data_IF_698550170378
#
_entry.id   IF_698550170378
#
_cell.length_a   1.000
_cell.length_b   1.000
_cell.length_c   1.000
_cell.angle_alpha   90.00
_cell.angle_beta   90.00
_cell.angle_gamma   90.00
#
_symmetry.space_group_name_H-M   'P 1'
#
loop_
_entity.id
_entity.type
_entity.pdbx_description
1 polymer ?
#
# COMPACT_ATOMS: atom_id res chain seq x y z
N UNK A 1 -4.80 16.64 4.30
CA UNK A 1 -6.07 16.37 4.20
C UNK A 1 -5.90 15.87 2.30
N UNK A 2 -5.81 17.03 1.47
CA UNK A 2 -5.52 16.93 0.42
C UNK A 2 -4.86 15.43 -0.50
N UNK A 3 -3.53 15.98 0.06
CA UNK A 3 -2.19 15.06 -0.28
C UNK A 3 -2.67 13.28 0.14
N UNK A 4 -3.13 13.22 1.28
CA UNK A 4 -3.45 11.99 1.24
C UNK A 4 -4.63 11.65 -0.14
N UNK A 5 -5.83 12.05 0.29
CA UNK A 5 -6.46 12.04 -0.90
C UNK A 5 -6.10 11.60 -2.10
N UNK A 6 -4.65 12.45 -2.72
CA UNK A 6 -4.31 12.63 -3.99
C UNK A 6 -3.39 11.11 -3.95
N UNK A 7 -3.00 11.21 -2.81
CA UNK A 7 -1.55 9.63 -2.89
C UNK A 7 -2.69 8.38 -3.37
N UNK A 8 -3.83 8.40 -2.25
CA UNK A 8 -4.58 7.02 -2.69
C UNK A 8 -5.45 7.17 -4.08
N UNK A 9 -5.44 7.89 -4.70
CA UNK A 9 -6.27 8.06 -5.89
C UNK A 9 -4.93 7.53 -7.37
N UNK A 10 -3.83 7.98 -7.00
CA UNK A 10 -2.67 7.43 -7.40
C UNK A 10 -2.46 5.96 -6.96
N UNK A 11 -2.43 5.43 -6.20
CA UNK A 11 -2.35 4.06 -5.64
C UNK A 11 -3.05 3.24 -6.15
N UNK A 12 -4.74 3.51 -6.20
CA UNK A 12 -5.41 2.86 -7.28
C UNK A 12 -5.25 2.86 -8.26
N UNK A 13 -4.67 3.92 -8.83
CA UNK A 13 -4.46 3.99 -10.15
C UNK A 13 -3.70 3.23 -10.80
N UNK A 14 -2.14 2.79 -9.91
CA UNK A 14 -1.06 2.03 -10.31
C UNK A 14 -1.78 0.49 -10.21
N UNK A 15 -2.58 0.37 -9.30
CA UNK A 15 -2.95 -1.11 -8.53
C UNK A 15 -3.29 -1.49 -9.81
N UNK A 16 -4.36 -0.38 -10.34
CA UNK A 16 -5.88 -0.82 -11.80
C UNK A 16 -4.66 -1.17 -12.92
N UNK A 17 -3.71 -0.40 -13.48
CA UNK A 17 -2.81 -0.12 -14.48
C UNK A 17 -2.15 -1.63 -14.49
N UNK A 18 -1.47 -2.15 -12.92
CA UNK A 18 -0.88 -3.35 -13.33
C UNK A 18 -1.55 -4.52 -12.84
N UNK A 19 -3.11 -4.12 -12.89
CA UNK A 19 -4.09 -5.39 -13.47
C UNK A 19 -4.88 -6.51 -12.23
N UNK A 20 -4.42 -5.41 -10.90
CA UNK A 20 -4.64 -6.02 -9.26
C UNK A 20 -6.41 -5.40 -9.52
N UNK A 21 -7.05 -4.46 -9.99
CA UNK A 21 -8.12 -3.92 -9.83
C UNK A 21 -8.21 -4.33 -11.51
N UNK A 22 -9.95 -3.72 -11.68
CA UNK A 22 -10.85 -4.08 -12.40
C UNK A 22 -10.20 -2.78 -13.38
N UNK A 23 -10.11 -3.56 -15.22
CA UNK A 23 -9.79 -2.31 -15.89
C UNK A 23 -10.57 -1.23 -16.06
N UNK A 24 -11.59 -1.36 -15.42
CA UNK A 24 -12.61 -0.39 -15.49
C UNK A 24 -12.29 1.00 -14.54
N UNK A 25 -11.46 0.51 -14.01
CA UNK A 25 -11.03 1.67 -13.13
C UNK A 25 -9.73 2.45 -13.25
N UNK A 26 -8.73 2.02 -14.53
CA UNK A 26 -7.47 2.54 -14.70
C UNK A 26 -8.07 3.47 -16.21
N UNK A 27 -9.24 3.55 -15.92
CA UNK A 27 -9.94 4.58 -17.18
C UNK A 27 -9.56 5.89 -16.91
N UNK A 28 -8.99 6.74 -17.42
CA UNK A 28 -8.45 8.53 -16.90
C UNK A 28 -9.59 8.94 -17.86
N UNK A 29 -10.27 9.96 -17.61
CA UNK A 29 -10.67 11.14 -18.38
C UNK A 29 -9.88 11.83 -19.12
N UNK A 30 -10.32 11.46 -20.48
CA UNK A 30 -9.31 12.78 -21.60
C UNK A 30 -9.35 13.81 -21.48
N UNK A 31 -10.00 14.75 -20.94
CA UNK A 31 -9.77 15.92 -21.13
C UNK A 31 -9.07 16.95 -19.85
N UNK A 32 -9.56 16.40 -18.21
CA UNK A 32 -8.86 16.07 -17.11
C UNK A 32 -7.48 15.51 -16.24
N UNK A 33 -7.44 14.17 -17.53
CA UNK A 33 -6.53 13.48 -17.22
C UNK A 33 -6.48 12.98 -15.79
N UNK A 34 -7.72 12.93 -14.88
CA UNK A 34 -7.60 12.25 -13.76
C UNK A 34 -8.30 11.06 -13.61
N UNK A 35 -8.59 10.14 -12.90
CA UNK A 35 -9.22 9.26 -12.47
C UNK A 35 -10.24 10.06 -11.45
N UNK A 36 -11.34 10.12 -12.10
CA UNK A 36 -12.26 10.59 -11.44
C UNK A 36 -13.25 9.74 -10.94
N UNK A 37 -13.42 8.52 -11.43
CA UNK A 37 -13.99 7.39 -11.26
C UNK A 37 -13.52 7.04 -9.91
N UNK A 38 -12.52 6.70 -9.64
CA UNK A 38 -11.44 6.34 -8.34
C UNK A 38 -11.97 7.41 -7.67
N UNK A 39 -11.69 8.50 -7.87
CA UNK A 39 -11.82 10.06 -6.78
C UNK A 39 -13.24 9.83 -6.20
N UNK A 40 -14.28 9.84 -6.77
CA UNK A 40 -15.53 9.61 -6.24
C UNK A 40 -16.11 8.65 -5.66
N UNK A 41 -15.26 7.27 -6.09
CA UNK A 41 -15.45 5.80 -5.32
C UNK A 41 -14.92 5.81 -3.68
N UNK A 42 -13.40 6.37 -4.06
CA UNK A 42 -12.83 6.58 -2.57
C UNK A 42 -13.20 7.70 -1.66
N UNK A 43 -13.88 8.81 -2.48
CA UNK A 43 -14.42 9.65 -1.43
C UNK A 43 -15.45 9.52 -1.10
N UNK A 44 -16.85 8.98 -1.74
CA UNK A 44 -17.96 8.17 -0.91
C UNK A 44 -17.56 7.59 -0.04
N UNK A 45 -17.01 6.64 0.04
CA UNK A 45 -16.72 5.21 0.78
C UNK A 45 -15.63 5.38 1.99
N UNK A 46 -15.04 6.62 2.26
CA UNK A 46 -14.49 7.54 3.00
C UNK A 46 -15.63 8.49 3.97
N UNK A 47 -16.45 8.84 3.15
CA UNK A 47 -17.10 9.70 3.88
C UNK A 47 -18.23 9.18 4.45
N UNK A 48 -18.81 7.79 4.44
CA UNK A 48 -19.49 6.37 4.83
C UNK A 48 -18.94 6.18 6.27
N UNK A 49 -17.72 6.11 5.94
CA UNK A 49 -16.53 5.52 7.04
C UNK A 49 -16.58 6.75 8.28
N UNK A 50 -16.43 7.72 8.05
CA UNK A 50 -16.00 8.40 8.57
C UNK A 50 -17.39 9.16 9.44
N UNK A 51 -18.74 8.83 8.87
CA UNK A 51 -19.91 8.92 9.83
C UNK A 51 -20.21 8.08 11.09
N UNK A 52 -19.81 6.88 10.93
CA UNK A 52 -19.97 5.60 11.26
C UNK A 52 -19.15 4.98 12.12
N UNK A 53 -17.31 5.08 12.12
CA UNK A 53 -16.73 5.25 12.90
C UNK A 53 -15.35 6.01 13.57
N UNK A 54 -15.66 5.73 14.54
CA UNK A 54 -14.79 6.72 15.40
C UNK A 54 -13.64 6.79 15.12
N UNK A 55 -12.98 8.39 15.41
CA UNK A 55 -11.46 9.10 14.58
C UNK A 55 -10.40 7.49 15.58
N UNK A 56 -10.29 7.46 16.88
CA UNK A 56 -9.55 6.64 17.24
C UNK A 56 -9.30 5.30 16.73
N UNK A 57 -10.69 4.51 16.90
CA UNK A 57 -10.81 3.13 15.88
C UNK A 57 -9.58 3.41 14.70
N UNK A 58 -10.18 4.07 13.82
CA UNK A 58 -9.30 4.87 12.49
C UNK A 58 -8.36 4.89 12.22
N UNK A 59 -7.66 6.07 13.70
CA UNK A 59 -6.41 6.31 13.80
C UNK A 59 -5.06 4.89 13.97
N UNK A 60 -6.12 3.97 14.84
CA UNK A 60 -5.30 3.06 15.36
C UNK A 60 -4.68 1.95 13.87
N UNK A 61 -6.30 1.95 13.07
CA UNK A 61 -6.14 1.03 12.08
C UNK A 61 -4.92 1.36 10.68
N UNK A 62 -5.08 2.93 11.08
CA UNK A 62 -4.13 3.64 9.98
C UNK A 62 -2.51 3.62 10.26
N UNK A 63 -2.63 3.42 11.81
CA UNK A 63 -1.10 3.40 12.37
C UNK A 63 -0.56 2.20 12.22
N UNK A 64 -1.53 0.83 12.65
CA UNK A 64 -1.15 -0.24 12.19
C UNK A 64 -0.18 -0.24 10.88
N UNK A 65 -0.92 -0.33 10.01
CA UNK A 65 -0.99 -0.34 8.42
C UNK A 65 -0.11 0.73 8.15
N UNK A 66 0.68 1.71 8.76
CA UNK A 66 1.80 2.41 8.50
C UNK A 66 3.35 1.59 8.71
N UNK A 67 2.76 1.67 10.35
CA UNK A 67 3.91 0.73 10.82
C UNK A 67 4.53 -0.27 9.91
N UNK A 68 3.12 -1.49 9.84
CA UNK A 68 3.68 -2.34 8.69
C UNK A 68 4.24 -1.87 7.50
N UNK A 69 3.68 -0.76 6.90
CA UNK A 69 4.48 -0.75 5.19
C UNK A 69 5.70 -0.28 5.46
N UNK A 70 6.23 0.33 6.74
CA UNK A 70 7.51 0.96 7.61
C UNK A 70 8.23 -0.24 7.26
N UNK A 71 7.86 -1.30 7.91
CA UNK A 71 8.61 -2.78 8.10
C UNK A 71 8.88 -3.02 6.37
N UNK A 72 8.10 -2.96 5.92
CA UNK A 72 8.08 -3.70 4.25
C UNK A 72 9.14 -3.53 3.49
N UNK A 73 9.31 -1.88 3.67
CA UNK A 73 9.74 -0.76 2.97
C UNK A 73 11.49 -0.87 3.46
N UNK A 74 11.76 -1.43 4.72
CA UNK A 74 13.12 -1.17 5.54
C UNK A 74 13.60 -2.69 5.40
N UNK A 75 12.83 -4.30 5.00
CA UNK A 75 13.21 -5.30 4.68
C UNK A 75 13.71 -5.36 3.77
N UNK A 76 12.47 -4.35 2.18
CA UNK A 76 12.72 -4.68 1.01
C UNK A 76 13.62 -3.17 0.36
N UNK A 77 14.37 -2.73 1.21
CA UNK A 77 15.86 -2.02 1.21
C UNK A 77 16.67 -3.23 1.04
N UNK A 78 17.03 -3.52 2.26
CA UNK A 78 17.73 -4.90 2.69
C UNK A 78 17.78 -6.10 1.35
N UNK A 79 16.71 -6.22 0.80
CA UNK A 79 16.52 -7.23 -0.13
C UNK A 79 16.96 -7.02 -1.31
N UNK A 80 16.55 -5.46 -1.63
CA UNK A 80 17.27 -5.01 -2.95
C UNK A 80 18.88 -5.11 -2.73
N UNK A 81 19.31 -4.74 -2.02
CA UNK A 81 20.97 -4.71 -2.01
C UNK A 81 21.85 -5.87 -2.02
N UNK A 82 21.04 -6.69 -1.82
CA UNK A 82 21.48 -8.31 -1.75
C UNK A 82 20.92 -8.61 -3.25
N UNK A 83 19.83 -8.70 -4.11
CA UNK A 83 19.58 -8.80 -4.99
C UNK A 83 20.00 -8.49 -6.22
N UNK A 84 20.06 -7.10 -6.09
CA UNK A 84 20.38 -6.26 -7.02
C UNK A 84 21.26 -5.30 -6.74
N UNK A 85 22.92 -5.67 -6.59
CA UNK A 85 23.81 -4.81 -6.05
C UNK A 85 24.19 -3.76 -7.02
N UNK A 86 24.38 -3.88 -8.33
CA UNK A 86 24.77 -3.09 -9.72
C UNK A 86 23.78 -2.17 -10.16
N UNK A 87 22.48 -1.80 -9.49
CA UNK A 87 21.73 -0.64 -9.84
C UNK A 87 22.41 0.86 -9.42
N UNK A 88 22.33 2.03 -10.19
CA UNK A 88 22.63 2.93 -9.65
C UNK A 88 21.95 3.36 -8.43
N UNK A 89 22.55 3.68 -7.73
CA UNK A 89 22.10 4.28 -6.16
C UNK A 89 22.44 5.27 -5.76
N UNK A 90 22.04 6.44 -6.37
CA UNK A 90 22.15 8.14 -6.28
C UNK A 90 22.69 8.73 -4.33
N UNK A 91 21.69 7.94 -3.99
CA UNK A 91 21.51 7.79 -2.31
C UNK A 91 22.04 6.48 -1.61
N UNK A 92 22.12 6.33 -0.81
CA UNK A 92 22.91 5.18 0.03
C UNK A 92 22.87 5.19 1.46
N UNK A 93 22.00 4.66 1.76
CA UNK A 93 21.36 4.63 3.84
C UNK A 93 22.87 4.16 4.20
N UNK A 94 22.98 5.54 4.64
CA UNK A 94 24.39 5.46 5.94
C UNK A 94 24.55 4.19 6.90
N UNK A 95 25.50 3.28 7.00
CA UNK A 95 25.32 1.94 8.37
C UNK A 95 24.22 0.88 7.82
N UNK A 96 24.02 0.63 6.46
CA UNK A 96 23.50 -1.02 5.92
C UNK A 96 24.11 -1.66 6.40
N UNK A 97 23.59 -2.93 7.38
CA UNK A 97 21.96 -3.13 6.86
C UNK A 97 21.21 -2.48 8.55
N UNK A 98 22.29 -2.09 9.44
CA UNK A 98 22.49 -1.67 10.79
C UNK A 98 21.25 -0.90 10.54
N UNK A 99 21.05 0.76 9.95
CA UNK A 99 20.17 1.28 9.78
C UNK A 99 18.48 0.60 9.70
N UNK A 100 18.43 0.17 8.92
CA UNK A 100 17.03 -0.75 8.27
C UNK A 100 16.51 -1.71 9.68
N UNK A 101 17.38 -2.22 10.11
CA UNK A 101 17.07 -3.31 11.20
C UNK A 101 16.65 -2.43 12.25
N UNK A 102 17.20 -1.44 12.89
CA UNK A 102 16.88 -0.57 13.72
C UNK A 102 15.41 0.18 13.30
N UNK A 103 14.87 0.45 12.29
CA UNK A 103 14.18 0.48 11.67
C UNK A 103 12.47 -0.46 12.18
N UNK A 104 13.26 -1.67 12.04
CA UNK A 104 12.23 -2.90 11.87
C UNK A 104 12.11 -3.05 13.39
N UNK A 105 12.87 -2.96 14.08
CA UNK A 105 12.75 -3.17 15.51
C UNK A 105 12.01 -1.93 16.08
N UNK A 106 12.24 -1.06 15.82
CA UNK A 106 11.12 0.34 16.38
C UNK A 106 10.13 0.00 16.06
N UNK A 107 9.61 0.00 14.62
CA UNK A 107 8.15 -0.36 14.33
C UNK A 107 7.74 -1.54 14.65
N UNK A 108 8.74 -2.52 14.84
CA UNK A 108 7.59 -4.07 15.62
C UNK A 108 7.18 -3.45 16.93
N UNK A 109 8.22 -3.17 18.04
CA UNK A 109 8.10 -2.58 19.31
C UNK A 109 7.26 -1.49 18.95
N UNK A 110 6.79 -0.93 18.31
CA UNK A 110 5.68 0.23 18.38
C UNK A 110 4.51 -0.84 18.10
N UNK A 111 4.16 -1.45 17.03
CA UNK A 111 3.15 -2.76 16.97
C UNK A 111 2.95 -3.27 17.75
N UNK A 112 3.84 -3.88 18.95
CA UNK A 112 3.10 -4.71 19.86
C UNK A 112 2.55 -3.92 20.97
N UNK A 113 3.53 -2.76 21.27
CA UNK A 113 2.68 -1.56 21.92
C UNK A 113 0.55 -1.29 21.74
N UNK A 114 0.30 -2.02 20.45
CA UNK A 114 -1.36 -1.59 19.84
C UNK A 114 -1.82 -2.49 20.59
N UNK A 115 -3.25 -2.32 20.64
CA UNK A 115 -4.12 -3.33 20.86
C UNK A 115 -4.38 -4.64 20.50
N UNK A 116 -4.72 -5.64 21.13
CA UNK A 116 -4.77 -7.17 20.24
C UNK A 116 -6.40 -6.74 19.28
N UNK A 117 -7.09 -6.17 19.84
CA UNK A 117 -7.93 -5.98 18.77
C UNK A 117 -7.88 -5.19 17.55
N UNK A 118 -6.91 -4.67 17.46
CA UNK A 118 -6.40 -3.98 16.09
C UNK A 118 -5.79 -4.86 15.44
N UNK A 119 -4.76 -5.66 15.91
CA UNK A 119 -4.02 -6.65 14.97
C UNK A 119 -4.70 -7.42 14.61
N UNK A 120 -6.24 -8.01 14.93
CA UNK A 120 -6.99 -9.14 14.90
C UNK A 120 -7.77 -8.09 13.17
N UNK A 121 -8.39 -7.35 13.68
CA UNK A 121 -8.46 -6.33 12.21
C UNK A 121 -8.05 -6.17 11.23
N UNK A 122 -6.20 -5.90 11.59
CA UNK A 122 -5.38 -5.93 10.26
C UNK A 122 -5.19 -7.19 10.19
N UNK A 123 -4.94 -8.42 10.10
CA UNK A 123 -5.05 -9.88 9.80
C UNK A 123 -6.16 -10.18 8.96
N UNK A 124 -7.19 -9.63 9.72
CA UNK A 124 -8.46 -10.08 9.13
C UNK A 124 -8.28 -9.32 7.44
N UNK A 125 -8.42 -8.04 7.30
CA UNK A 125 -7.65 -7.17 6.34
C UNK A 125 -7.25 -7.52 5.21
N UNK A 126 -5.90 -8.28 5.87
CA UNK A 126 -4.62 -8.48 4.93
C UNK A 126 -5.77 -10.54 4.46
N UNK A 127 -5.55 -10.83 5.53
CA UNK A 127 -6.64 -12.06 4.43
C UNK A 127 -7.60 -11.71 3.39
N UNK A 128 -8.73 -10.39 3.95
CA UNK A 128 -9.67 -10.21 2.91
C UNK A 128 -8.88 -9.68 1.21
N UNK A 129 -7.06 -8.84 1.74
CA UNK A 129 -6.39 -8.64 0.59
C UNK A 129 -6.08 -9.42 -0.66
N UNK A 130 -5.14 -10.76 0.29
CA UNK A 130 -5.07 -11.79 -0.06
C UNK A 130 -5.80 -13.08 -1.01
N UNK A 131 -6.86 -12.65 -0.28
CA UNK A 131 -8.17 -13.56 -1.55
C UNK A 131 -8.41 -12.88 -2.18
N UNK A 132 -8.89 -11.21 -2.43
CA UNK A 132 -8.76 -10.49 -3.53
C UNK A 132 -7.65 -10.78 -4.54
N UNK A 133 -6.70 -10.86 -4.24
CA UNK A 133 -5.55 -11.29 -5.08
C UNK A 133 -5.97 -12.68 -5.50
N UNK A 134 -5.54 -13.45 -4.87
CA UNK A 134 -6.34 -14.75 -5.78
C UNK A 134 -7.18 -14.81 -6.31
N UNK A 135 -8.20 -14.40 -6.07
CA UNK A 135 -9.44 -14.24 -6.87
C UNK A 135 -9.40 -13.24 -8.16
N UNK A 136 -8.82 -12.61 -8.16
CA UNK A 136 -9.02 -11.36 -9.22
C UNK A 136 -7.37 -11.15 -10.07
N UNK A 137 -6.58 -10.86 -8.91
CA UNK A 137 -5.32 -11.12 -9.85
C UNK A 137 -4.34 -12.01 -10.30
N UNK A 138 -5.01 -13.27 -10.09
CA UNK A 138 -3.70 -14.39 -10.60
C UNK A 138 -4.84 -14.83 -11.99
N UNK A 139 -5.89 -14.15 -12.08
CA UNK A 139 -6.11 -14.04 -14.20
C UNK A 139 -5.79 -12.94 -14.91
N UNK A 140 -5.27 -11.83 -14.15
CA UNK A 140 -5.98 -10.78 -14.80
C UNK A 140 -4.15 -9.95 -14.31
N UNK A 141 -3.33 -10.39 -13.72
CA UNK A 141 -2.07 -9.70 -13.96
C UNK A 141 -1.25 -9.92 -15.19
N UNK A 142 -1.01 -8.60 -15.67
CA UNK A 142 -0.44 -8.35 -16.72
C UNK A 142 1.02 -8.34 -16.73
N UNK A 143 1.45 -8.44 -15.74
CA UNK A 143 2.92 -8.04 -15.52
C UNK A 143 3.55 -9.36 -16.21
N UNK A 144 3.15 -10.33 -16.89
CA UNK A 144 4.00 -11.68 -17.68
C UNK A 144 3.65 -11.01 -19.56
N UNK A 145 3.86 -10.22 -19.71
CA UNK A 145 3.47 -9.45 -20.73
C UNK A 145 3.80 -8.16 -21.50
N UNK A 146 5.46 -7.87 -20.87
CA UNK A 146 5.96 -6.64 -21.05
C UNK A 146 7.53 -7.44 -21.08
N UNK A 147 7.66 -8.31 -21.72
CA UNK A 147 8.84 -9.12 -22.20
C UNK A 147 9.17 -9.10 -23.81
N UNK A 148 8.31 -9.07 -24.51
CA UNK A 148 7.85 -8.80 -26.03
C UNK A 148 7.73 -7.79 -26.77
N UNK A 149 8.98 -6.93 -27.06
CA UNK A 149 8.73 -6.08 -28.17
C UNK A 149 9.98 -5.22 -27.39
#
# INVERSE_FOLDING_TARGET
MLVLFYGLSRVFLAMARDGLLPRFFASINPHTKTPIRIIASCGTLMAILAAFVPIADLAELVNIGTLFAFITVCIGVIILRYTHPDLPRPFKTPFMPLIPVLGVISCAYLMINLPWFTMLRFIVWMVIGIGLYWFYGRFNSVLNHKEST
#
